data_IF_558101782186
#
_entry.id   IF_558101782186
#
_cell.length_a   1.000
_cell.length_b   1.000
_cell.length_c   1.000
_cell.angle_alpha   90.00
_cell.angle_beta   90.00
_cell.angle_gamma   90.00
#
_symmetry.space_group_name_H-M   'P 1'
#
loop_
_entity.id
_entity.type
_entity.pdbx_description
1 polymer ?
#
# COMPACT_ATOMS: atom_id res chain seq x y z
N UNK A 1 -31.16 38.99 4.63
CA UNK A 1 -30.94 37.81 3.74
C UNK A 1 -31.20 36.66 3.94
N UNK A 2 -31.24 36.00 2.65
CA UNK A 2 -31.63 34.15 2.90
C UNK A 2 -30.65 33.15 3.05
N UNK A 3 -31.17 32.41 4.50
CA UNK A 3 -30.32 31.27 4.63
C UNK A 3 -30.03 30.41 2.74
N UNK A 4 -29.03 29.72 2.48
CA UNK A 4 -28.64 29.31 2.09
C UNK A 4 -28.85 28.04 1.64
N UNK A 5 -29.27 27.12 3.18
CA UNK A 5 -29.69 26.01 3.21
C UNK A 5 -31.38 25.51 3.05
N UNK A 6 -32.15 26.66 3.82
CA UNK A 6 -33.40 26.16 4.26
C UNK A 6 -34.10 27.27 3.31
N UNK A 7 -33.64 28.15 3.12
CA UNK A 7 -34.17 29.51 2.45
C UNK A 7 -35.07 30.32 3.61
N UNK A 8 -34.68 30.35 4.86
CA UNK A 8 -35.17 31.65 5.92
C UNK A 8 -34.59 32.75 5.74
N UNK A 9 -35.38 33.55 6.15
CA UNK A 9 -34.97 34.81 6.33
C UNK A 9 -33.92 34.75 7.32
N UNK A 10 -32.91 35.55 7.63
CA UNK A 10 -31.51 35.99 8.43
C UNK A 10 -31.59 37.35 9.25
N UNK A 11 -31.40 37.39 10.07
CA UNK A 11 -31.10 39.24 10.66
C UNK A 11 -30.03 39.79 10.66
N UNK A 12 -29.57 40.37 10.42
CA UNK A 12 -28.19 41.80 9.86
C UNK A 12 -27.16 41.01 10.82
N UNK A 13 -27.20 40.03 11.95
CA UNK A 13 -26.08 39.98 12.80
C UNK A 13 -26.53 38.21 13.19
N UNK A 14 -27.45 37.52 12.43
CA UNK A 14 -27.69 36.52 12.60
C UNK A 14 -25.99 35.43 12.46
N UNK A 15 -24.98 35.08 13.40
CA UNK A 15 -24.47 33.84 13.45
C UNK A 15 -24.75 32.61 12.32
N UNK A 16 -26.16 31.94 12.99
CA UNK A 16 -26.80 30.67 12.62
C UNK A 16 -28.20 31.34 12.33
N UNK A 17 -28.53 30.49 11.29
CA UNK A 17 -30.04 30.17 11.02
C UNK A 17 -30.67 29.64 11.66
N UNK A 18 -31.60 30.16 12.33
CA UNK A 18 -32.65 29.83 13.26
C UNK A 18 -33.87 28.54 13.28
N UNK A 19 -33.93 28.28 11.61
CA UNK A 19 -34.55 27.44 11.05
C UNK A 19 -33.95 25.91 11.12
N UNK A 20 -32.54 26.02 10.29
CA UNK A 20 -31.80 24.97 9.59
C UNK A 20 -30.56 25.21 10.91
N UNK A 21 -30.30 25.52 11.64
CA UNK A 21 -28.75 25.38 12.12
C UNK A 21 -27.76 25.84 11.83
N UNK A 22 -27.23 26.29 10.18
CA UNK A 22 -26.64 26.80 9.42
C UNK A 22 -25.58 27.81 10.19
N UNK A 23 -24.42 27.74 10.22
CA UNK A 23 -23.88 28.83 10.54
C UNK A 23 -23.33 29.79 9.08
N UNK A 24 -23.91 31.22 9.96
CA UNK A 24 -23.50 32.26 8.41
C UNK A 24 -22.77 33.26 8.60
N UNK A 25 -21.69 33.36 7.29
CA UNK A 25 -20.28 33.82 7.59
C UNK A 25 -19.25 32.97 8.00
N UNK A 26 -19.70 32.41 8.19
CA UNK A 26 -18.36 31.14 8.58
C UNK A 26 -17.69 30.38 6.86
N UNK A 27 -16.63 30.22 6.44
CA UNK A 27 -17.06 28.98 5.59
C UNK A 27 -17.03 27.97 6.18
N UNK A 28 -18.04 26.96 5.61
CA UNK A 28 -18.46 25.67 6.12
C UNK A 28 -16.96 24.89 6.25
N UNK A 29 -16.42 25.40 6.89
CA UNK A 29 -14.93 24.09 7.35
C UNK A 29 -15.57 22.88 7.16
N UNK A 30 -16.46 22.60 8.43
CA UNK A 30 -16.72 21.12 8.34
C UNK A 30 -17.19 20.37 7.00
N UNK A 31 -17.71 20.98 6.11
CA UNK A 31 -17.93 20.16 4.41
C UNK A 31 -16.41 20.04 3.52
N UNK A 32 -15.35 21.03 4.51
CA UNK A 32 -14.18 20.81 3.41
C UNK A 32 -13.17 20.18 4.12
N UNK A 33 -13.72 20.15 5.11
CA UNK A 33 -12.45 18.82 5.89
C UNK A 33 -13.22 16.98 5.69
N UNK A 34 -14.89 17.06 5.63
CA UNK A 34 -15.55 16.18 5.07
C UNK A 34 -15.11 15.43 3.91
N UNK A 35 -15.10 17.08 2.71
CA UNK A 35 -14.23 15.72 1.55
C UNK A 35 -13.36 15.42 1.56
N UNK A 36 -12.42 16.44 2.42
CA UNK A 36 -10.80 15.55 2.18
C UNK A 36 -10.60 14.77 2.86
N UNK A 37 -10.89 14.45 3.80
CA UNK A 37 -11.06 12.42 4.43
C UNK A 37 -11.60 11.55 3.81
N UNK A 38 -12.90 11.99 2.75
CA UNK A 38 -13.15 10.78 1.76
C UNK A 38 -12.23 11.45 0.38
N UNK A 39 -12.14 12.21 0.26
CA UNK A 39 -10.56 11.95 -1.09
C UNK A 39 -9.79 11.14 -0.28
N UNK A 40 -8.65 11.58 0.90
CA UNK A 40 -7.63 10.95 1.23
C UNK A 40 -7.83 8.83 1.44
N UNK A 41 -8.90 8.91 2.00
CA UNK A 41 -9.56 7.73 2.11
C UNK A 41 -9.59 7.16 0.73
N UNK A 42 -10.19 7.73 -0.21
CA UNK A 42 -10.37 7.38 -1.62
C UNK A 42 -8.93 6.75 -2.26
N UNK A 43 -8.07 8.15 -1.64
CA UNK A 43 -7.06 7.40 -2.47
C UNK A 43 -6.32 6.50 -1.67
N UNK A 44 -6.40 6.39 -0.51
CA UNK A 44 -5.58 5.19 0.71
C UNK A 44 -6.05 4.00 -0.23
N UNK A 45 -7.66 3.97 -0.49
CA UNK A 45 -8.33 3.14 -1.25
C UNK A 45 -6.94 2.33 -2.46
N UNK A 46 -7.05 3.51 -3.69
CA UNK A 46 -6.54 3.31 -4.62
C UNK A 46 -4.98 2.95 -4.34
N UNK A 47 -4.11 3.43 -3.34
CA UNK A 47 -2.89 2.74 -3.32
C UNK A 47 -2.92 1.50 -2.62
N UNK A 48 -3.55 1.40 -1.77
CA UNK A 48 -3.53 -0.26 -1.07
C UNK A 48 -3.89 -0.99 -2.11
N UNK A 49 -4.51 -0.72 -3.22
CA UNK A 49 -5.38 -2.05 -4.02
C UNK A 49 -4.57 -2.01 -4.89
N UNK A 50 -3.54 -0.58 -5.42
CA UNK A 50 -2.24 -1.00 -6.58
C UNK A 50 -1.00 -1.74 -6.01
N UNK A 51 -0.85 -1.30 -5.12
CA UNK A 51 0.32 -1.63 -4.19
C UNK A 51 0.03 -3.36 -3.80
N UNK A 52 -0.99 -3.77 -3.81
CA UNK A 52 -1.32 -5.53 -3.16
C UNK A 52 -1.63 -5.94 -4.58
N UNK A 53 -1.81 -5.40 -5.74
CA UNK A 53 -1.80 -5.55 -7.41
C UNK A 53 -0.19 -5.98 -7.54
N UNK A 54 0.98 -5.25 -7.21
CA UNK A 54 1.94 -5.08 -7.22
C UNK A 54 2.50 -6.56 -6.71
N UNK A 55 2.39 -6.47 -5.39
CA UNK A 55 2.56 -7.24 -4.26
C UNK A 55 2.31 -9.07 -5.05
N UNK A 56 0.58 -9.20 -5.21
CA UNK A 56 0.64 -10.21 -5.79
C UNK A 56 1.06 -10.66 -7.02
N UNK A 57 2.01 -9.72 -7.96
CA UNK A 57 2.32 -10.37 -9.11
C UNK A 57 4.03 -10.59 -8.96
N UNK A 58 4.29 -10.06 -7.42
CA UNK A 58 5.43 -10.84 -7.49
C UNK A 58 5.76 -12.18 -6.45
N UNK A 59 4.17 -12.50 -6.11
CA UNK A 59 3.91 -13.75 -5.79
C UNK A 59 3.98 -14.50 -6.78
N UNK A 60 3.19 -14.73 -8.06
CA UNK A 60 3.14 -15.24 -9.20
C UNK A 60 4.73 -15.59 -9.51
N UNK A 61 5.38 -14.45 -9.16
CA UNK A 61 7.00 -14.84 -9.77
C UNK A 61 7.64 -15.66 -8.99
N UNK A 62 7.11 -15.54 -7.80
CA UNK A 62 7.72 -16.80 -6.61
C UNK A 62 7.13 -18.12 -7.05
N UNK A 63 5.97 -18.39 -7.96
CA UNK A 63 5.45 -19.56 -7.32
C UNK A 63 6.28 -20.26 -8.93
N UNK A 64 6.26 -19.28 -10.30
CA UNK A 64 7.11 -19.74 -11.19
C UNK A 64 8.35 -19.94 -11.12
N UNK A 65 9.25 -19.21 -10.00
CA UNK A 65 10.76 -19.94 -10.07
C UNK A 65 10.60 -21.12 -9.12
N UNK A 66 9.30 -21.40 -8.32
CA UNK A 66 9.76 -22.49 -7.66
C UNK A 66 9.05 -23.81 -8.56
N UNK A 67 8.29 -23.76 -9.20
CA UNK A 67 8.04 -24.58 -10.47
C UNK A 67 9.42 -25.02 -11.37
N UNK A 68 10.17 -23.75 -11.91
CA UNK A 68 11.26 -23.97 -12.21
C UNK A 68 12.29 -24.78 -11.88
N UNK A 69 12.79 -24.30 -10.38
CA UNK A 69 13.95 -25.04 -9.49
C UNK A 69 13.46 -26.45 -9.28
N UNK A 70 12.22 -26.64 -9.17
CA UNK A 70 11.35 -28.60 -8.69
C UNK A 70 12.09 -28.85 -10.11
N UNK A 71 11.64 -28.53 -11.33
CA UNK A 71 12.08 -29.24 -12.81
C UNK A 71 13.64 -29.33 -13.04
N UNK A 72 14.32 -28.52 -12.59
CA UNK A 72 15.96 -28.41 -12.85
C UNK A 72 16.47 -29.43 -11.52
N UNK A 73 15.89 -29.58 -10.64
CA UNK A 73 16.31 -30.24 -9.57
C UNK A 73 16.40 -31.48 -9.86
N UNK A 74 16.02 -32.08 -10.76
CA UNK A 74 16.77 -33.41 -11.40
C UNK A 74 17.85 -33.87 -12.15
N UNK A 75 18.00 -32.32 -12.49
CA UNK A 75 19.53 -32.33 -13.51
C UNK A 75 20.23 -31.80 -11.72
N UNK A 76 19.91 -30.70 -11.23
CA UNK A 76 21.18 -30.07 -9.74
C UNK A 76 20.23 -30.32 -8.79
N UNK A 77 20.92 -31.03 -8.21
CA UNK A 77 20.13 -31.83 -6.82
C UNK A 77 19.97 -30.92 -5.70
N UNK A 78 20.94 -29.33 -5.42
CA UNK A 78 21.08 -28.27 -4.62
C UNK A 78 19.49 -27.28 -5.17
N UNK A 79 18.77 -27.48 -6.32
CA UNK A 79 18.14 -26.46 -6.63
C UNK A 79 16.52 -27.15 -5.48
N UNK A 80 16.97 -28.17 -5.27
CA UNK A 80 16.10 -28.56 -4.37
C UNK A 80 15.52 -27.80 -2.71
N UNK A 81 17.39 -27.74 -2.51
CA UNK A 81 16.94 -26.44 -1.17
C UNK A 81 16.74 -25.23 -1.48
N UNK A 82 17.06 -24.72 -2.94
CA UNK A 82 16.98 -23.42 -3.16
C UNK A 82 15.34 -23.36 -3.48
N UNK A 83 14.38 -24.66 -4.10
CA UNK A 83 13.18 -24.50 -3.63
C UNK A 83 12.11 -24.73 -2.86
N UNK A 84 12.69 -25.17 -1.68
CA UNK A 84 11.92 -24.60 0.06
C UNK A 84 12.89 -23.37 0.30
N UNK A 85 13.93 -22.70 0.13
CA UNK A 85 13.68 -21.12 0.45
C UNK A 85 13.06 -20.09 -0.15
N UNK A 86 12.81 -20.49 -1.49
CA UNK A 86 11.88 -20.00 -2.42
C UNK A 86 10.30 -20.09 -2.19
N UNK A 87 10.02 -21.35 -1.57
CA UNK A 87 8.58 -22.00 -1.07
C UNK A 87 8.02 -20.76 0.03
N UNK A 88 9.34 -21.03 1.24
CA UNK A 88 9.21 -20.17 2.49
C UNK A 88 9.11 -18.59 2.29
N UNK A 89 9.69 -17.68 1.33
CA UNK A 89 9.22 -16.53 0.52
C UNK A 89 8.33 -16.16 0.12
N UNK A 90 8.10 -17.05 -0.71
CA UNK A 90 6.55 -16.96 -1.55
C UNK A 90 5.32 -17.42 -0.30
N UNK A 91 5.86 -17.93 0.98
CA UNK A 91 4.62 -17.80 2.30
C UNK A 91 4.81 -16.65 2.66
N UNK A 92 5.96 -16.19 2.76
CA UNK A 92 5.93 -14.72 3.51
C UNK A 92 5.08 -13.78 2.72
N UNK A 93 5.73 -13.35 1.35
CA UNK A 93 4.72 -12.57 0.35
C UNK A 93 3.49 -12.87 0.19
N UNK A 94 2.47 -14.18 0.34
CA UNK A 94 1.24 -14.37 0.82
C UNK A 94 0.96 -13.86 2.00
N UNK A 95 1.70 -13.58 2.96
CA UNK A 95 1.35 -13.55 4.20
C UNK A 95 0.94 -11.83 3.91
N UNK A 96 1.96 -11.20 3.82
CA UNK A 96 2.07 -9.92 3.21
C UNK A 96 1.25 -9.19 2.24
N UNK A 97 1.09 -9.85 1.39
CA UNK A 97 -0.48 -9.92 0.75
C UNK A 97 -1.80 -9.87 1.39
N UNK A 98 -2.01 -10.73 2.31
CA UNK A 98 -3.25 -10.91 3.22
C UNK A 98 -3.16 -9.75 4.39
N UNK A 99 -1.90 -9.14 4.45
CA UNK A 99 -2.13 -7.69 5.28
C UNK A 99 -2.21 -6.44 5.02
N UNK A 100 -2.01 -6.57 3.84
CA UNK A 100 -2.35 -5.03 2.95
C UNK A 100 -4.11 -5.28 3.11
N UNK A 101 -4.72 -6.02 2.60
CA UNK A 101 -6.18 -5.76 2.62
C UNK A 101 -6.73 -5.92 3.78
N UNK A 102 -6.38 -6.72 4.63
CA UNK A 102 -7.04 -7.32 5.82
C UNK A 102 -6.56 -6.15 7.04
N UNK A 103 -5.46 -5.65 6.92
CA UNK A 103 -5.22 -5.23 8.21
C UNK A 103 -3.75 -4.60 8.20
N UNK A 104 -4.39 -3.27 7.21
CA UNK A 104 -3.01 -2.43 6.42
C UNK A 104 -2.17 -1.83 7.65
N UNK A 105 -1.36 -2.29 8.71
CA UNK A 105 -0.54 -1.57 9.54
C UNK A 105 1.13 -2.06 9.40
N UNK A 106 1.56 -0.95 9.27
CA UNK A 106 3.37 -1.41 9.11
C UNK A 106 3.45 -1.65 8.02
N UNK A 107 2.62 -1.29 6.54
CA UNK A 107 2.86 -1.21 5.42
C UNK A 107 4.44 -0.77 5.33
N UNK A 108 3.99 0.89 4.96
CA UNK A 108 5.46 2.13 5.28
C UNK A 108 6.22 1.45 5.98
N UNK A 109 6.23 0.72 6.83
CA UNK A 109 7.62 0.62 8.00
C UNK A 109 8.14 -0.99 7.13
N UNK A 110 7.45 -1.30 6.62
CA UNK A 110 7.79 -2.88 5.87
C UNK A 110 8.99 -2.30 4.74
N UNK A 111 8.75 -1.50 4.19
CA UNK A 111 9.14 -0.92 2.47
C UNK A 111 10.26 -0.28 3.08
N UNK A 112 10.52 0.64 3.90
CA UNK A 112 11.33 1.45 5.00
C UNK A 112 12.73 0.78 5.47
N UNK A 113 12.39 -0.24 5.50
CA UNK A 113 13.08 -1.51 6.17
C UNK A 113 14.13 -2.31 5.30
N UNK A 114 12.89 -2.47 3.89
CA UNK A 114 13.87 -3.15 3.28
C UNK A 114 14.50 -3.19 2.31
N UNK A 115 14.92 -2.23 1.88
CA UNK A 115 16.41 -1.32 1.20
C UNK A 115 17.15 -2.29 1.70
N UNK A 116 17.83 -2.59 2.36
CA UNK A 116 18.77 -3.09 3.11
C UNK A 116 19.06 -4.53 2.34
N UNK A 117 17.88 -5.32 2.44
CA UNK A 117 17.59 -6.82 2.12
C UNK A 117 17.53 -7.24 0.38
N UNK A 118 16.92 -5.78 -0.19
CA UNK A 118 16.88 -5.79 -1.50
C UNK A 118 17.90 -5.95 -2.42
N UNK A 119 18.81 -4.86 -2.20
CA UNK A 119 20.34 -4.59 -2.25
C UNK A 119 21.21 -5.98 -2.51
N UNK A 120 21.09 -6.49 -0.83
CA UNK A 120 21.45 -7.71 -0.57
C UNK A 120 21.49 -8.92 -1.66
N UNK A 121 19.95 -8.79 -1.69
CA UNK A 121 19.61 -9.81 -2.72
C UNK A 121 20.18 -10.08 -4.01
N UNK A 122 19.80 -9.07 -4.53
CA UNK A 122 20.28 -9.00 -5.82
C UNK A 122 22.08 -8.77 -6.09
N UNK A 123 22.53 -8.38 -5.34
CA UNK A 123 24.26 -8.64 -5.18
C UNK A 123 24.71 -10.43 -4.95
N UNK A 124 23.87 -11.15 -3.96
CA UNK A 124 24.09 -12.45 -3.97
C UNK A 124 23.55 -13.01 -5.36
N UNK A 125 22.59 -12.54 -5.68
CA UNK A 125 22.36 -13.55 -7.21
C UNK A 125 23.15 -12.76 -8.19
N UNK A 126 23.47 -11.69 -8.63
CA UNK A 126 24.28 -11.32 -9.45
C UNK A 126 25.83 -12.02 -9.30
N UNK A 127 26.50 -12.29 -8.03
CA UNK A 127 27.42 -13.11 -7.69
C UNK A 127 27.24 -14.14 -8.06
N UNK A 128 26.24 -15.09 -8.06
CA UNK A 128 25.94 -16.92 -8.25
C UNK A 128 25.24 -17.03 -9.71
N UNK A 129 25.08 -16.00 -10.49
CA UNK A 129 25.12 -16.09 -11.64
C UNK A 129 23.84 -16.24 -11.91
N UNK A 130 22.70 -15.53 -11.37
CA UNK A 130 21.00 -15.59 -11.30
C UNK A 130 20.39 -14.15 -11.74
N UNK A 131 20.63 -14.14 -12.92
CA UNK A 131 19.88 -12.88 -13.73
C UNK A 131 18.45 -12.87 -13.48
N UNK A 132 17.84 -14.08 -13.53
CA UNK A 132 16.33 -14.27 -12.59
C UNK A 132 16.06 -13.64 -11.30
N UNK A 133 17.12 -13.99 -10.49
CA UNK A 133 17.24 -13.28 -9.23
C UNK A 133 17.60 -12.11 -9.02
N UNK A 134 18.23 -11.10 -9.65
CA UNK A 134 18.79 -9.84 -10.23
C UNK A 134 17.28 -9.46 -10.74
N UNK A 135 16.45 -9.55 -11.35
CA UNK A 135 14.91 -9.04 -11.98
C UNK A 135 14.38 -9.03 -11.11
N UNK A 136 14.22 -10.15 -10.17
CA UNK A 136 12.93 -9.87 -8.96
C UNK A 136 13.48 -8.99 -7.84
N UNK A 137 14.78 -8.87 -7.49
CA UNK A 137 15.29 -7.83 -6.74
C UNK A 137 15.05 -6.25 -7.43
N UNK A 138 15.32 -6.30 -8.48
CA UNK A 138 14.69 -5.15 -9.25
C UNK A 138 13.36 -4.69 -9.02
N UNK A 139 12.70 -5.89 -9.61
CA UNK A 139 11.12 -5.76 -9.00
C UNK A 139 10.76 -4.85 -7.71
N UNK A 140 11.22 -5.87 -6.71
CA UNK A 140 10.80 -5.52 -5.24
C UNK A 140 11.43 -4.06 -4.94
N UNK A 141 12.82 -3.93 -5.81
CA UNK A 141 12.91 -2.25 -5.55
C UNK A 141 11.49 -1.28 -6.39
N UNK A 142 11.07 -1.60 -7.44
CA UNK A 142 10.00 -1.42 -7.85
C UNK A 142 9.12 -0.63 -6.97
N UNK A 143 8.50 -1.93 -6.03
CA UNK A 143 7.38 -2.15 -5.77
C UNK A 143 7.91 -1.06 -4.19
N UNK A 144 8.69 -1.46 -3.94
CA UNK A 144 9.16 -0.46 -2.50
C UNK A 144 9.09 1.52 -2.95
N UNK A 145 9.86 1.66 -4.50
CA UNK A 145 9.81 3.21 -4.42
C UNK A 145 8.17 3.71 -4.80
N UNK A 146 7.30 2.60 -5.31
CA UNK A 146 6.09 3.09 -5.39
C UNK A 146 5.40 3.00 -3.96
N UNK A 147 5.65 2.31 -2.93
CA UNK A 147 5.65 2.46 -1.44
C UNK A 147 5.90 3.76 -0.78
N UNK A 148 7.22 3.77 -1.29
CA UNK A 148 8.12 4.95 -0.49
C UNK A 148 7.30 6.49 -1.05
N UNK A 149 6.83 6.80 -2.27
CA UNK A 149 6.52 7.55 -2.99
C UNK A 149 5.06 8.06 -2.60
N UNK A 150 4.40 6.90 -1.66
CA UNK A 150 2.85 7.14 -1.35
C UNK A 150 2.71 7.16 0.06
N UNK A 151 3.95 7.56 1.01
CA UNK A 151 4.46 7.34 2.58
C UNK A 151 3.14 7.96 2.98
N UNK A 152 2.74 9.47 2.82
CA UNK A 152 1.48 9.68 3.81
C UNK A 152 0.27 9.56 3.25
N UNK A 153 0.06 8.72 2.52
CA UNK A 153 -1.52 8.00 2.22
C UNK A 153 -1.27 6.97 2.56
N UNK A 154 -0.03 5.81 2.76
CA UNK A 154 -0.12 4.74 3.42
C UNK A 154 -0.21 5.30 5.18
N UNK A 155 0.77 5.82 5.41
CA UNK A 155 0.74 6.42 7.16
C UNK A 155 -0.78 7.04 7.47
N UNK A 156 -1.45 7.70 6.61
CA UNK A 156 -3.07 8.08 6.77
C UNK A 156 -3.62 6.46 7.11
N UNK A 157 -3.38 5.34 6.03
CA UNK A 157 -4.63 4.32 6.13
C UNK A 157 -4.28 3.67 7.33
N UNK A 158 -3.09 3.63 7.77
CA UNK A 158 -2.17 2.56 8.59
C UNK A 158 -3.46 3.29 10.02
N UNK A 159 -2.90 4.70 10.02
CA UNK A 159 -3.07 5.46 11.85
C UNK A 159 -5.05 5.23 11.70
N UNK A 160 -5.53 5.38 10.84
CA UNK A 160 -6.94 5.37 10.27
C UNK A 160 -7.31 3.50 10.77
N UNK A 161 -6.40 2.82 10.72
CA UNK A 161 -7.32 1.23 11.57
C UNK A 161 -6.84 1.24 12.79
N UNK A 162 -5.93 1.73 13.65
CA UNK A 162 -5.19 2.01 14.89
C UNK A 162 -6.32 2.69 15.77
N UNK A 163 -7.13 3.82 15.08
CA UNK A 163 -8.01 4.32 15.73
C UNK A 163 -9.15 3.39 16.17
#
# INVERSE_FOLDING_TARGET
MFCGNCGEALDDQAKFCTRCGMQIGAPNVGLGYQNQNMQMQNEGMRVINELYRKEKIGLYIWVAVICYQLLIGFVWYSAWGFALWNTFACYQSYKFCQQIIRYPVGIYKHYEEALTTDIIFIGLNLVLGGVLGAVIGIYDLYIRQYAMANRNVLLYVENSVVQ
#
